data_IF_103176883297
#
_entry.id   IF_103176883297
#
_cell.length_a   1.000
_cell.length_b   1.000
_cell.length_c   1.000
_cell.angle_alpha   90.00
_cell.angle_beta   90.00
_cell.angle_gamma   90.00
#
_symmetry.space_group_name_H-M   'P 1'
#
loop_
_entity.id
_entity.type
_entity.pdbx_description
1 polymer ?
#
# COMPACT_ATOMS: atom_id res chain seq x y z
N UNK A 1 -22.77 38.60 55.11
CA UNK A 1 -21.32 39.48 55.56
C UNK A 1 -20.51 39.97 54.46
N UNK A 2 -20.58 40.81 53.46
CA UNK A 2 -19.69 41.77 53.16
C UNK A 2 -18.10 41.43 53.36
N UNK A 3 -17.42 41.60 52.12
CA UNK A 3 -17.24 42.84 51.46
C UNK A 3 -16.53 42.46 50.35
N UNK A 4 -17.19 43.46 48.69
CA UNK A 4 -16.85 44.76 48.89
C UNK A 4 -15.69 45.19 48.41
N UNK A 5 -15.24 45.77 47.26
CA UNK A 5 -14.21 46.44 46.21
C UNK A 5 -14.02 46.11 44.65
N UNK A 6 -14.59 46.46 43.47
CA UNK A 6 -14.44 48.06 43.46
C UNK A 6 -13.19 48.35 41.82
N UNK A 7 -13.00 48.83 40.85
CA UNK A 7 -14.20 49.76 40.40
C UNK A 7 -13.20 50.27 39.06
N UNK A 8 -14.40 50.29 38.18
CA UNK A 8 -14.77 50.83 37.00
C UNK A 8 -13.68 51.47 36.14
N UNK A 9 -14.29 51.45 34.78
CA UNK A 9 -13.94 53.02 33.67
C UNK A 9 -12.61 52.41 32.75
N UNK A 10 -13.26 52.97 31.43
CA UNK A 10 -14.02 53.34 30.73
C UNK A 10 -13.65 54.40 29.26
N UNK A 11 -14.15 53.84 28.21
CA UNK A 11 -14.23 54.30 26.93
C UNK A 11 -12.52 54.90 25.97
N UNK A 12 -12.41 54.78 24.60
CA UNK A 12 -13.17 55.11 23.51
C UNK A 12 -12.41 55.32 21.96
N UNK A 13 -13.04 54.41 21.17
CA UNK A 13 -12.81 54.91 19.64
C UNK A 13 -11.18 55.03 18.68
N UNK A 14 -10.77 54.22 17.91
CA UNK A 14 -10.21 54.59 16.68
C UNK A 14 -9.10 55.06 16.20
N UNK A 15 -8.24 53.46 15.00
CA UNK A 15 -7.46 54.52 14.38
C UNK A 15 -7.46 53.00 13.30
N UNK A 16 -7.82 53.35 11.62
CA UNK A 16 -7.96 52.20 11.02
C UNK A 16 -6.51 52.46 10.14
N UNK A 17 -5.62 51.33 10.09
CA UNK A 17 -4.84 51.26 9.31
C UNK A 17 -3.06 49.82 9.09
N UNK A 18 -3.45 49.06 8.40
CA UNK A 18 -2.85 48.29 7.18
C UNK A 18 -1.63 47.67 7.79
N UNK A 19 -1.29 46.17 7.50
CA UNK A 19 -0.34 45.56 7.50
C UNK A 19 1.17 46.34 7.47
N UNK A 20 2.24 45.58 7.81
CA UNK A 20 3.40 44.52 7.25
C UNK A 20 4.06 43.60 7.23
N UNK A 21 3.85 42.45 7.04
CA UNK A 21 4.42 41.95 5.92
C UNK A 21 5.59 40.97 7.16
N UNK A 22 5.36 39.41 7.83
CA UNK A 22 6.24 39.42 8.46
C UNK A 22 5.85 37.44 9.13
N UNK A 23 5.42 37.27 7.73
CA UNK A 23 4.53 36.01 7.41
C UNK A 23 4.48 35.02 6.64
N UNK A 24 5.06 35.52 5.42
CA UNK A 24 5.42 34.92 4.38
C UNK A 24 6.44 34.23 3.67
N UNK A 25 7.62 34.48 4.72
CA UNK A 25 8.61 33.88 4.61
C UNK A 25 9.13 32.75 4.77
N UNK A 26 8.43 32.13 5.77
CA UNK A 26 7.90 30.25 6.59
C UNK A 26 7.78 29.54 5.85
N UNK A 27 6.28 30.35 5.09
CA UNK A 27 4.91 29.34 4.88
C UNK A 27 5.32 29.11 3.82
N UNK A 28 5.92 29.93 3.05
CA UNK A 28 6.83 29.44 1.34
C UNK A 28 7.55 28.56 1.51
N UNK A 29 8.49 28.45 2.40
CA UNK A 29 9.23 27.80 2.77
C UNK A 29 9.01 25.88 2.99
N UNK A 30 7.75 26.15 3.84
CA UNK A 30 6.88 25.06 4.12
C UNK A 30 6.32 24.09 2.54
N UNK A 31 5.66 24.99 2.42
CA UNK A 31 5.12 25.04 0.95
C UNK A 31 5.91 24.36 -0.21
N UNK A 32 6.96 24.92 -0.23
CA UNK A 32 8.43 24.44 -1.07
C UNK A 32 8.92 23.21 -0.64
N UNK A 33 8.69 22.73 0.56
CA UNK A 33 9.11 21.58 0.99
C UNK A 33 7.51 20.34 0.74
N UNK A 34 6.41 21.59 1.08
CA UNK A 34 5.48 20.59 0.61
C UNK A 34 5.38 20.05 -1.22
N UNK A 35 5.87 21.00 -2.01
CA UNK A 35 5.09 20.93 -3.32
C UNK A 35 6.76 20.00 -4.10
N UNK A 36 7.42 19.71 -3.15
CA UNK A 36 8.12 18.64 -3.57
C UNK A 36 7.91 16.90 -3.47
N UNK A 37 6.53 17.04 -2.78
CA UNK A 37 5.73 15.41 -2.95
C UNK A 37 5.79 14.73 -3.85
N UNK A 38 6.43 14.86 -5.04
CA UNK A 38 5.95 14.15 -6.05
C UNK A 38 6.76 13.42 -5.72
N UNK A 39 6.03 11.97 -6.18
CA UNK A 39 6.33 10.44 -6.17
C UNK A 39 5.65 9.71 -4.84
N UNK A 40 4.79 10.23 -4.28
CA UNK A 40 3.55 9.59 -3.31
C UNK A 40 2.64 8.94 -4.42
N UNK A 41 2.48 10.19 -5.85
CA UNK A 41 1.68 9.64 -7.05
C UNK A 41 2.01 7.89 -7.46
N UNK A 42 3.05 7.73 -7.46
CA UNK A 42 3.19 6.17 -8.41
C UNK A 42 2.54 5.15 -7.35
N UNK A 43 2.10 5.16 -5.86
CA UNK A 43 1.72 4.02 -5.27
C UNK A 43 -0.01 4.61 -5.18
N UNK A 44 -0.15 5.43 -5.24
CA UNK A 44 -1.62 5.53 -4.93
C UNK A 44 -2.26 5.66 -6.60
N UNK A 45 -1.28 5.87 -7.99
CA UNK A 45 -1.99 5.52 -9.50
C UNK A 45 -2.11 3.73 -8.94
N UNK A 46 -1.03 3.10 -8.93
CA UNK A 46 -0.70 1.39 -9.00
C UNK A 46 -2.21 1.40 -7.65
N UNK A 47 -2.68 1.22 -6.90
CA UNK A 47 -3.53 0.92 -5.89
C UNK A 47 -4.83 1.70 -6.72
N UNK A 48 -4.95 2.92 -6.96
CA UNK A 48 -6.19 3.11 -8.39
C UNK A 48 -6.06 2.26 -9.29
N UNK A 49 -5.14 2.46 -9.79
CA UNK A 49 -5.21 1.10 -11.25
C UNK A 49 -5.34 -0.47 -10.81
N UNK A 50 -4.90 -0.78 -10.25
CA UNK A 50 -5.18 -2.08 -9.29
C UNK A 50 -6.87 -2.54 -8.79
N UNK A 51 -7.33 -0.95 -8.61
CA UNK A 51 -8.95 -1.30 -8.81
C UNK A 51 -9.89 -1.11 -10.07
N UNK A 52 -9.51 -0.22 -10.52
CA UNK A 52 -10.25 0.23 -12.07
C UNK A 52 -10.21 -1.39 -12.82
N UNK A 53 -9.25 -2.29 -13.13
CA UNK A 53 -9.12 -3.56 -13.48
C UNK A 53 -9.78 -4.81 -13.07
N UNK A 54 -10.44 -4.61 -11.74
CA UNK A 54 -10.98 -5.61 -11.34
C UNK A 54 -12.47 -5.70 -11.17
N UNK A 55 -12.83 -4.68 -12.04
CA UNK A 55 -14.04 -4.43 -12.40
C UNK A 55 -14.82 -4.80 -13.77
N UNK A 56 -14.03 -5.68 -14.68
CA UNK A 56 -14.21 -5.57 -15.65
C UNK A 56 -14.44 -7.34 -16.25
N UNK A 57 -14.93 -8.00 -16.04
CA UNK A 57 -15.45 -9.30 -16.56
C UNK A 57 -17.41 -9.35 -16.42
N UNK A 58 -17.33 -9.37 -17.62
CA UNK A 58 -19.00 -9.97 -18.14
C UNK A 58 -19.18 -9.89 -20.18
N UNK A 59 -18.29 -10.51 -20.64
CA UNK A 59 -18.82 -11.28 -21.85
C UNK A 59 -18.44 -10.63 -23.35
N UNK A 60 -17.52 -10.71 -23.70
CA UNK A 60 -17.90 -11.61 -25.03
C UNK A 60 -16.65 -11.24 -25.90
N UNK A 61 -16.51 -12.77 -26.44
CA UNK A 61 -14.93 -12.81 -27.07
C UNK A 61 -14.37 -12.21 -28.17
N UNK A 62 -13.28 -11.31 -27.78
CA UNK A 62 -11.72 -10.69 -28.46
C UNK A 62 -11.18 -10.20 -27.30
N UNK A 63 -9.68 -10.66 -27.41
CA UNK A 63 -8.53 -9.79 -26.61
C UNK A 63 -8.90 -8.18 -26.30
N UNK A 64 -8.60 -7.66 -25.27
CA UNK A 64 -9.48 -5.84 -25.26
C UNK A 64 -7.70 -5.72 -25.53
N UNK A 65 -7.73 -5.05 -26.38
CA UNK A 65 -6.76 -3.93 -26.61
C UNK A 65 -6.30 -3.12 -25.86
N UNK A 66 -5.61 -2.24 -25.30
CA UNK A 66 -5.31 -1.17 -24.47
C UNK A 66 -6.10 0.18 -24.74
N UNK A 67 -6.60 0.39 -24.04
CA UNK A 67 -7.53 1.59 -24.08
C UNK A 67 -7.40 3.11 -23.46
N UNK A 68 -6.97 4.16 -24.16
CA UNK A 68 -6.36 5.11 -23.79
C UNK A 68 -7.19 6.15 -22.86
N UNK A 69 -6.92 6.75 -21.58
CA UNK A 69 -8.20 7.74 -21.38
C UNK A 69 -7.81 8.89 -21.67
N UNK A 70 -8.95 9.38 -22.75
CA UNK A 70 -9.46 10.37 -22.92
C UNK A 70 -9.52 11.65 -21.96
N UNK A 71 -8.80 12.71 -21.97
CA UNK A 71 -8.51 13.78 -20.84
C UNK A 71 -9.23 14.46 -20.68
N UNK A 72 -9.40 15.55 -19.86
CA UNK A 72 -8.66 17.10 -19.91
C UNK A 72 -8.46 17.42 -18.28
N UNK A 73 -7.39 18.57 -18.75
CA UNK A 73 -6.80 19.46 -17.27
C UNK A 73 -5.98 19.15 -16.59
N UNK A 74 -4.61 18.75 -17.33
CA UNK A 74 -3.39 19.13 -17.05
C UNK A 74 -2.12 18.53 -17.52
N UNK A 75 -1.02 19.41 -18.09
CA UNK A 75 -0.18 18.87 -18.61
C UNK A 75 0.93 17.81 -17.99
N UNK A 76 -0.35 16.78 -17.89
CA UNK A 76 0.83 14.93 -17.37
C UNK A 76 1.77 15.42 -19.01
N UNK A 77 3.34 14.76 -18.57
CA UNK A 77 4.10 14.25 -19.22
C UNK A 77 3.77 13.47 -20.25
N UNK A 78 4.15 13.41 -21.26
CA UNK A 78 4.34 12.59 -22.07
C UNK A 78 4.97 10.47 -22.06
N UNK A 79 6.14 11.49 -21.34
CA UNK A 79 6.91 10.15 -21.37
C UNK A 79 6.37 9.62 -19.55
N UNK A 80 5.59 9.81 -18.77
CA UNK A 80 5.72 8.62 -18.08
C UNK A 80 5.08 7.31 -18.80
N UNK A 81 6.11 5.94 -18.05
CA UNK A 81 5.72 4.75 -18.86
C UNK A 81 4.39 4.18 -18.35
N UNK A 82 3.47 3.72 -19.33
CA UNK A 82 2.67 3.24 -19.31
C UNK A 82 2.47 1.74 -18.21
N UNK A 83 1.72 2.03 -17.05
CA UNK A 83 2.07 0.94 -16.11
C UNK A 83 0.95 -0.49 -16.54
N UNK A 84 1.87 -1.44 -17.26
CA UNK A 84 0.71 -1.84 -17.38
C UNK A 84 0.53 -3.70 -16.31
N UNK A 85 -0.57 -3.30 -16.00
CA UNK A 85 -0.95 -4.51 -14.97
C UNK A 85 -1.52 -5.72 -15.94
N UNK A 86 -1.20 -7.01 -15.82
CA UNK A 86 -1.68 -7.91 -16.62
C UNK A 86 -2.55 -8.57 -15.79
N UNK A 87 -4.11 -8.35 -15.97
CA UNK A 87 -5.37 -9.19 -15.48
C UNK A 87 -5.20 -10.24 -15.22
N UNK A 88 -4.82 -10.80 -16.64
CA UNK A 88 -4.55 -12.60 -16.74
C UNK A 88 -3.29 -13.34 -15.91
N UNK A 89 -2.16 -12.25 -15.19
CA UNK A 89 -1.20 -12.34 -14.20
C UNK A 89 -1.92 -12.15 -13.32
N UNK A 90 -2.52 -11.14 -12.90
CA UNK A 90 -3.52 -11.58 -11.38
C UNK A 90 -4.17 -12.27 -11.07
N UNK A 91 -5.13 -12.92 -12.12
CA UNK A 91 -6.09 -14.04 -12.03
C UNK A 91 -5.22 -15.59 -11.99
N UNK A 92 -4.03 -15.42 -12.45
CA UNK A 92 -2.96 -16.68 -12.40
C UNK A 92 -2.74 -16.85 -10.71
N UNK A 93 -2.19 -15.75 -9.90
CA UNK A 93 -2.10 -15.56 -8.80
C UNK A 93 -2.87 -15.74 -7.95
N UNK A 94 -4.18 -15.36 -7.69
CA UNK A 94 -5.31 -15.90 -7.27
C UNK A 94 -5.42 -16.91 -7.25
N UNK A 95 -5.64 -17.57 -8.65
CA UNK A 95 -5.59 -19.18 -9.03
C UNK A 95 -4.71 -20.09 -8.33
N UNK A 96 -3.86 -19.86 -8.44
CA UNK A 96 -2.55 -20.27 -7.87
C UNK A 96 -2.01 -20.37 -6.10
N UNK A 97 -2.49 -18.98 -5.71
CA UNK A 97 -2.75 -18.91 -4.21
C UNK A 97 -4.01 -19.85 -3.87
N UNK A 98 -5.52 -19.74 -4.41
CA UNK A 98 -6.51 -20.37 -4.32
C UNK A 98 -6.75 -22.35 -4.25
N UNK A 99 -5.25 -22.34 -4.91
CA UNK A 99 -5.65 -23.96 -5.34
C UNK A 99 -6.18 -24.96 -3.99
N UNK A 100 -6.75 -26.26 -4.24
CA UNK A 100 -7.33 -27.18 -3.30
C UNK A 100 -5.93 -27.07 -2.83
N UNK A 101 -5.22 -27.83 -3.11
CA UNK A 101 -3.90 -28.42 -2.99
C UNK A 101 -3.06 -27.49 -2.14
N UNK A 102 -3.25 -26.40 -2.12
CA UNK A 102 -2.90 -25.39 -0.93
C UNK A 102 -4.01 -24.94 0.57
N UNK A 103 -4.72 -25.67 0.31
CA UNK A 103 -5.93 -25.84 2.18
C UNK A 103 -6.26 -24.89 2.44
N UNK A 104 -6.11 -23.63 2.12
CA UNK A 104 -6.70 -22.58 2.52
C UNK A 104 -5.57 -22.18 3.46
N UNK A 105 -3.69 -22.38 3.45
CA UNK A 105 -2.55 -21.98 3.72
C UNK A 105 -2.75 -20.96 5.27
N UNK A 106 -3.15 -22.47 5.66
CA UNK A 106 -3.05 -22.24 7.53
C UNK A 106 -1.79 -21.81 8.12
N UNK A 107 -2.07 -20.47 8.64
CA UNK A 107 -0.62 -20.30 9.64
C UNK A 107 0.18 -21.45 9.71
N UNK A 108 1.36 -21.52 9.91
CA UNK A 108 2.22 -22.64 10.14
C UNK A 108 2.17 -24.43 9.89
N UNK A 109 1.09 -24.22 8.81
CA UNK A 109 0.89 -25.26 7.70
C UNK A 109 2.01 -25.63 6.52
N UNK A 110 2.36 -26.68 6.31
CA UNK A 110 3.04 -27.27 5.14
C UNK A 110 2.73 -26.08 3.95
N UNK A 111 1.25 -26.00 3.69
CA UNK A 111 0.94 -25.20 2.59
C UNK A 111 1.33 -23.85 2.47
N UNK A 112 1.58 -23.30 3.77
CA UNK A 112 1.51 -21.63 3.87
C UNK A 112 3.03 -21.97 3.72
N UNK A 113 3.77 -22.15 3.60
CA UNK A 113 5.32 -22.54 3.69
C UNK A 113 5.65 -22.50 2.02
N UNK A 114 4.49 -23.84 1.30
CA UNK A 114 4.41 -23.34 0.12
C UNK A 114 4.12 -22.20 -0.92
N UNK A 115 3.55 -21.40 0.09
CA UNK A 115 2.30 -20.05 -0.50
C UNK A 115 3.76 -18.86 -0.38
N UNK A 116 4.43 -19.36 1.01
CA UNK A 116 5.37 -18.47 1.36
C UNK A 116 6.45 -18.51 0.43
N UNK A 117 7.52 -19.74 -0.11
CA UNK A 117 8.30 -20.01 -1.09
C UNK A 117 7.85 -19.64 -2.70
N UNK A 118 6.40 -19.19 -2.90
CA UNK A 118 5.90 -18.89 -4.36
C UNK A 118 6.15 -17.55 -4.12
N UNK A 119 5.48 -16.70 -2.96
CA UNK A 119 5.44 -15.54 -3.42
C UNK A 119 7.09 -14.63 -2.95
N UNK A 120 7.89 -15.42 -2.51
CA UNK A 120 9.32 -15.27 -2.97
C UNK A 120 9.85 -15.47 -4.23
N UNK A 121 9.77 -16.62 -4.38
CA UNK A 121 10.01 -16.85 -6.40
C UNK A 121 9.10 -16.13 -7.38
N UNK A 122 7.85 -15.52 -7.44
CA UNK A 122 7.80 -14.51 -8.25
C UNK A 122 8.64 -13.32 -8.43
N UNK A 123 8.36 -12.90 -6.32
CA UNK A 123 9.17 -11.42 -6.54
C UNK A 123 10.49 -11.51 -6.93
N UNK A 124 11.03 -12.63 -6.53
CA UNK A 124 13.03 -12.49 -6.79
C UNK A 124 12.89 -12.31 -8.07
N UNK A 125 11.99 -13.55 -8.91
CA UNK A 125 12.44 -13.50 -10.50
C UNK A 125 12.19 -12.29 -11.44
N UNK A 126 10.75 -11.51 -10.53
CA UNK A 126 10.81 -9.82 -11.04
C UNK A 126 12.10 -8.90 -10.85
N UNK A 127 13.10 -9.57 -10.28
CA UNK A 127 14.09 -8.66 -9.88
C UNK A 127 14.17 -7.91 -8.42
N UNK A 128 12.99 -8.05 -7.80
CA UNK A 128 12.79 -7.25 -6.33
C UNK A 128 13.85 -8.17 -5.31
N UNK A 129 14.57 -7.08 -4.79
CA UNK A 129 15.11 -8.09 -3.50
C UNK A 129 14.99 -8.12 -2.12
N UNK A 130 15.37 -8.83 -1.51
CA UNK A 130 15.41 -8.81 0.08
C UNK A 130 15.54 -7.41 0.49
N UNK A 131 15.19 -6.99 2.03
CA UNK A 131 15.08 -6.08 2.84
C UNK A 131 17.09 -6.29 3.01
N UNK A 132 17.34 -4.77 3.47
CA UNK A 132 18.74 -4.49 3.46
C UNK A 132 19.47 -5.74 4.29
N UNK A 133 20.46 -6.33 4.72
CA UNK A 133 21.52 -7.34 5.43
C UNK A 133 20.35 -8.53 5.50
N UNK A 134 19.58 -8.82 4.51
CA UNK A 134 18.64 -10.29 4.60
C UNK A 134 19.22 -10.90 3.64
N UNK A 135 19.89 -12.16 3.42
CA UNK A 135 20.12 -13.22 2.41
C UNK A 135 18.81 -13.77 1.60
N UNK A 136 17.33 -13.88 2.15
CA UNK A 136 16.23 -14.09 1.61
C UNK A 136 15.25 -13.46 2.30
N UNK A 137 14.33 -12.93 0.72
CA UNK A 137 12.81 -12.71 1.46
C UNK A 137 12.02 -13.39 2.47
N UNK A 138 12.50 -14.34 3.16
CA UNK A 138 11.65 -15.00 3.66
C UNK A 138 12.15 -15.06 5.03
N UNK A 139 11.48 -13.93 6.32
CA UNK A 139 11.44 -13.97 7.29
C UNK A 139 10.36 -14.79 8.11
N UNK A 140 11.20 -16.07 8.99
CA UNK A 140 10.61 -17.16 9.34
C UNK A 140 10.43 -16.81 11.25
N UNK A 141 9.40 -17.79 11.49
CA UNK A 141 9.15 -17.33 13.15
C UNK A 141 8.52 -18.13 13.54
N UNK A 142 8.34 -18.60 14.80
CA UNK A 142 7.51 -19.63 16.02
C UNK A 142 6.22 -19.44 15.85
N UNK A 143 5.08 -19.67 15.13
CA UNK A 143 4.31 -19.79 15.62
C UNK A 143 3.35 -21.42 16.36
N UNK A 144 3.47 -20.99 17.64
CA UNK A 144 2.85 -21.99 18.72
C UNK A 144 3.84 -23.21 18.33
N UNK A 145 4.88 -23.55 17.85
CA UNK A 145 6.00 -24.51 17.92
C UNK A 145 5.74 -25.00 16.71
N UNK A 146 5.09 -24.19 15.17
CA UNK A 146 5.63 -24.94 14.08
C UNK A 146 6.14 -23.43 13.72
N UNK A 147 6.80 -23.66 12.19
CA UNK A 147 6.96 -22.45 11.94
C UNK A 147 6.06 -21.96 10.64
N UNK A 148 6.39 -20.76 11.14
CA UNK A 148 5.90 -19.38 10.14
C UNK A 148 6.31 -18.26 9.16
N UNK A 149 6.22 -18.33 8.37
CA UNK A 149 7.01 -17.14 6.99
C UNK A 149 6.63 -15.99 6.95
N UNK A 150 6.60 -14.72 7.21
CA UNK A 150 6.26 -13.31 6.26
C UNK A 150 7.42 -13.77 5.32
N UNK A 151 6.89 -12.74 4.12
CA UNK A 151 7.73 -13.11 3.05
C UNK A 151 7.88 -11.39 2.61
N UNK A 152 9.33 -10.30 2.31
CA UNK A 152 9.28 -9.35 2.34
C UNK A 152 10.66 -9.53 1.42
N UNK A 153 9.88 -8.08 0.54
CA UNK A 153 10.78 -7.53 -0.39
C UNK A 153 10.95 -6.20 -0.80
N UNK A 154 11.98 -5.59 -1.25
CA UNK A 154 12.29 -4.13 -1.22
C UNK A 154 12.41 -3.47 -2.39
N UNK A 155 12.17 -2.12 -2.83
CA UNK A 155 12.21 -2.07 -4.12
C UNK A 155 13.20 -0.41 -3.34
N UNK A 156 14.91 -0.58 -3.83
CA UNK A 156 15.39 1.03 -3.60
C UNK A 156 14.91 1.97 -4.08
N UNK A 157 15.17 3.40 -3.08
CA UNK A 157 14.62 4.98 -4.19
C UNK A 157 15.79 5.28 -4.26
N UNK A 158 16.13 5.97 -5.39
CA UNK A 158 17.17 6.37 -5.99
C UNK A 158 17.39 8.06 -5.13
N UNK A 159 16.44 8.69 -4.64
CA UNK A 159 16.97 9.54 -3.70
C UNK A 159 17.97 9.54 -2.67
N UNK A 160 18.68 10.01 -2.71
CA UNK A 160 20.03 10.27 -1.44
C UNK A 160 19.51 10.21 0.09
N UNK A 161 18.48 10.86 0.25
CA UNK A 161 18.59 11.20 1.54
C UNK A 161 16.58 10.51 1.60
N UNK A 162 15.85 10.69 0.93
CA UNK A 162 14.43 10.19 1.12
C UNK A 162 14.53 8.59 0.57
N UNK A 163 15.56 7.69 -0.15
CA UNK A 163 15.65 6.39 0.15
C UNK A 163 15.94 5.84 1.37
N UNK A 164 16.26 6.46 2.58
CA UNK A 164 16.14 5.95 3.83
C UNK A 164 14.81 5.93 4.72
N UNK A 165 13.88 6.77 3.86
CA UNK A 165 12.12 6.60 4.32
C UNK A 165 11.58 5.44 3.51
N UNK A 166 10.64 4.86 4.29
CA UNK A 166 10.18 3.43 3.75
C UNK A 166 8.74 3.61 3.70
N UNK A 167 8.02 3.25 2.58
CA UNK A 167 6.58 3.07 2.38
C UNK A 167 6.27 1.49 2.41
N UNK A 168 5.47 1.02 3.41
CA UNK A 168 5.00 -0.44 3.41
C UNK A 168 3.82 -0.47 2.85
N UNK A 169 4.05 -1.60 1.65
CA UNK A 169 2.70 -2.05 0.51
C UNK A 169 2.40 -3.12 1.28
N UNK A 170 1.33 -4.05 1.55
CA UNK A 170 1.02 -5.45 2.17
C UNK A 170 -0.23 -5.93 2.18
N UNK A 171 -0.35 -7.46 1.86
CA UNK A 171 -1.77 -8.23 2.25
C UNK A 171 -0.95 -9.03 2.85
N UNK A 172 -1.96 -9.76 3.38
CA UNK A 172 -1.59 -11.33 4.20
C UNK A 172 -2.38 -12.45 3.32
N UNK A 173 -1.52 -13.50 3.22
CA UNK A 173 -1.63 -14.59 2.62
C UNK A 173 -1.99 -15.78 3.05
N UNK A 174 -1.75 -15.87 4.37
CA UNK A 174 -2.48 -17.22 5.10
C UNK A 174 -4.60 -17.05 4.69
N UNK A 175 -4.76 -18.18 5.10
CA UNK A 175 -6.52 -18.06 5.29
C UNK A 175 -6.61 -19.08 6.49
N UNK A 176 -7.98 -19.56 6.43
CA UNK A 176 -8.51 -20.46 7.71
C UNK A 176 -8.44 -21.42 7.73
N UNK A 177 -7.53 -22.24 6.46
CA UNK A 177 -7.04 -23.96 6.09
C UNK A 177 -8.34 -24.83 6.02
N UNK A 178 -8.00 -25.64 6.82
CA UNK A 178 -9.63 -26.57 6.06
C UNK A 178 -10.38 -26.89 7.55
N UNK A 179 -11.62 -26.84 7.55
CA UNK A 179 -12.32 -27.03 9.05
C UNK A 179 -13.25 -28.10 8.54
N UNK A 180 -13.63 -28.70 9.58
CA UNK A 180 -14.44 -29.97 9.39
C UNK A 180 -14.98 -30.64 7.41
N UNK A 181 -13.59 -30.56 7.13
CA UNK A 181 -13.63 -31.43 5.79
C UNK A 181 -13.73 -29.95 4.75
N UNK A 182 -13.90 -29.21 4.75
CA UNK A 182 -13.95 -27.85 4.07
C UNK A 182 -12.95 -27.06 3.84
N UNK A 183 -12.13 -27.24 2.88
CA UNK A 183 -11.04 -26.54 2.69
C UNK A 183 -11.86 -24.98 2.32
N UNK A 184 -11.29 -24.05 2.83
CA UNK A 184 -11.08 -22.45 2.87
C UNK A 184 -10.56 -21.72 1.68
N UNK A 185 -10.52 -22.03 0.34
CA UNK A 185 -9.30 -21.20 -0.26
C UNK A 185 -8.73 -20.17 -0.34
N UNK A 186 -9.89 -18.72 -0.01
CA UNK A 186 -9.03 -17.73 0.20
C UNK A 186 -9.15 -16.87 -0.90
N UNK A 187 -9.71 -16.97 -2.01
CA UNK A 187 -9.45 -16.69 -3.17
C UNK A 187 -9.30 -14.59 -2.82
N UNK A 188 -10.52 -14.25 -2.54
CA UNK A 188 -10.55 -13.09 -2.35
C UNK A 188 -9.88 -12.41 -0.87
N UNK A 189 -10.06 -13.42 0.01
CA UNK A 189 -9.63 -12.81 1.45
C UNK A 189 -8.48 -14.48 1.94
N UNK A 190 -7.31 -13.93 1.48
CA UNK A 190 -7.08 -12.62 0.56
C UNK A 190 -6.05 -12.66 -0.63
N UNK A 191 -6.15 -13.62 -1.55
CA UNK A 191 -5.35 -14.36 -2.84
C UNK A 191 -5.43 -12.78 -3.47
N UNK A 192 -6.15 -12.21 -3.53
CA UNK A 192 -6.88 -10.72 -4.31
C UNK A 192 -6.00 -10.15 -4.17
N UNK A 193 -5.65 -9.89 -2.52
CA UNK A 193 -4.89 -8.63 -1.98
C UNK A 193 -3.45 -8.49 -2.29
N UNK A 194 -2.93 -10.10 -2.28
CA UNK A 194 -1.74 -10.70 -2.76
C UNK A 194 -1.52 -10.32 -4.05
N UNK A 195 -2.27 -11.08 -4.67
CA UNK A 195 -1.78 -10.68 -6.11
C UNK A 195 -1.87 -9.09 -6.80
N UNK A 196 -2.87 -8.42 -6.34
CA UNK A 196 -2.65 -7.06 -6.32
C UNK A 196 -1.23 -6.45 -6.14
N UNK A 197 -0.78 -6.98 -4.71
CA UNK A 197 0.83 -5.77 -4.42
C UNK A 197 1.44 -7.26 -4.78
N UNK A 198 1.86 -8.23 -5.78
CA UNK A 198 2.71 -9.11 -6.39
C UNK A 198 2.37 -7.91 -7.89
N UNK A 199 1.56 -7.64 -8.45
CA UNK A 199 1.73 -7.32 -9.96
C UNK A 199 1.88 -5.62 -10.33
N UNK A 200 1.41 -4.82 -8.32
CA UNK A 200 2.35 -3.76 -8.67
C UNK A 200 3.70 -3.49 -8.30
N UNK A 201 4.04 -4.69 -7.66
CA UNK A 201 5.59 -4.58 -7.37
C UNK A 201 6.42 -5.15 -8.31
N UNK A 202 6.09 -5.78 -9.59
CA UNK A 202 6.38 -6.15 -10.57
C UNK A 202 6.38 -5.04 -11.43
N UNK A 203 5.66 -4.38 -11.87
CA UNK A 203 5.20 -3.02 -12.59
C UNK A 203 5.86 -2.09 -12.08
N UNK A 204 6.32 -1.77 -10.77
CA UNK A 204 6.89 -0.59 -10.60
C UNK A 204 8.61 -1.21 -10.61
N UNK A 205 8.90 -2.08 -10.50
CA UNK A 205 10.22 -2.22 -10.88
C UNK A 205 10.56 -2.79 -12.30
N UNK A 206 9.43 -2.59 -13.18
CA UNK A 206 9.84 -2.66 -14.77
C UNK A 206 9.76 -1.78 -15.22
N UNK A 207 8.63 -0.79 -14.96
CA UNK A 207 8.20 0.37 -15.44
C UNK A 207 8.41 1.69 -14.65
N UNK A 208 8.41 1.86 -13.52
CA UNK A 208 8.82 2.95 -12.50
C UNK A 208 9.44 3.83 -13.08
N UNK A 209 9.41 4.79 -13.24
CA UNK A 209 10.41 6.17 -12.62
C UNK A 209 11.15 6.28 -11.60
N UNK A 210 12.51 6.78 -11.63
CA UNK A 210 13.04 7.05 -9.63
C UNK A 210 11.95 7.33 -8.90
N UNK A 211 12.24 6.34 -7.86
CA UNK A 211 11.67 6.24 -6.99
C UNK A 211 12.44 7.41 -5.94
N UNK A 212 12.00 8.47 -4.90
CA UNK A 212 12.44 9.05 -3.88
C UNK A 212 12.48 8.17 -2.77
N UNK A 213 11.78 7.27 -2.20
CA UNK A 213 11.29 6.57 -1.69
C UNK A 213 11.76 5.55 -1.67
N UNK A 214 11.55 4.24 -0.79
CA UNK A 214 12.07 3.16 -0.85
C UNK A 214 10.99 2.46 -0.42
N UNK A 215 10.07 1.32 -0.79
CA UNK A 215 9.20 0.36 -0.93
C UNK A 215 10.08 -0.83 -0.39
N UNK A 216 8.94 -1.41 0.94
CA UNK A 216 8.96 -3.22 1.41
C UNK A 216 7.58 -3.32 0.85
N UNK A 217 7.36 -4.36 0.57
CA UNK A 217 6.08 -5.28 0.15
C UNK A 217 6.75 -6.23 0.66
N UNK A 218 5.39 -6.48 1.75
CA UNK A 218 5.16 -7.30 3.24
C UNK A 218 3.95 -8.34 2.66
N UNK A 219 4.21 -9.42 2.50
CA UNK A 219 3.40 -10.42 2.69
C UNK A 219 3.53 -10.67 3.75
N UNK A 220 1.90 -10.94 5.25
CA UNK A 220 1.78 -11.28 6.18
C UNK A 220 1.44 -12.97 6.07
N UNK A 221 1.93 -13.69 7.33
CA UNK A 221 1.01 -15.04 7.37
C UNK A 221 0.55 -15.11 8.79
N UNK A 222 -0.42 -15.31 9.49
CA UNK A 222 -1.34 -15.25 10.39
C UNK A 222 -1.79 -13.97 11.05
N UNK A 223 -2.69 -13.39 9.55
CA UNK A 223 -3.89 -11.98 10.36
C UNK A 223 -5.02 -12.91 11.08
N UNK A 224 -5.27 -13.86 10.11
CA UNK A 224 -6.64 -14.83 10.68
C UNK A 224 -6.41 -15.12 12.40
N UNK A 225 -4.55 -15.18 12.26
CA UNK A 225 -4.87 -15.49 14.15
C UNK A 225 -4.30 -14.51 15.12
N UNK A 226 -4.70 -13.60 14.30
CA UNK A 226 -4.50 -12.21 15.29
C UNK A 226 -3.84 -11.92 15.12
N UNK A 227 -3.32 -11.20 13.85
CA UNK A 227 -2.14 -10.20 13.07
C UNK A 227 -0.74 -10.62 13.66
N UNK A 228 -0.41 -11.91 13.56
CA UNK A 228 0.98 -12.22 14.52
C UNK A 228 2.26 -12.15 13.46
N UNK A 229 1.94 -12.58 12.33
CA UNK A 229 3.11 -12.44 11.18
C UNK A 229 3.38 -10.56 11.21
N UNK A 230 2.06 -9.74 11.04
CA UNK A 230 2.76 -8.02 10.79
C UNK A 230 3.04 -7.55 12.03
N UNK A 231 2.62 -8.82 13.22
CA UNK A 231 3.27 -7.87 14.57
C UNK A 231 4.81 -8.97 14.91
N UNK A 232 5.13 -10.01 14.42
CA UNK A 232 6.29 -10.27 14.21
C UNK A 232 7.35 -8.81 13.24
N UNK A 233 6.38 -8.71 12.17
CA UNK A 233 7.38 -8.22 11.10
C UNK A 233 7.79 -6.49 12.31
N UNK A 234 6.79 -6.07 12.65
CA UNK A 234 7.03 -4.82 13.77
C UNK A 234 8.00 -4.98 14.73
N UNK A 235 8.32 -6.44 15.21
CA UNK A 235 9.14 -6.77 16.27
C UNK A 235 10.45 -6.93 15.99
N UNK A 236 10.54 -7.28 14.63
CA UNK A 236 12.08 -8.27 14.08
C UNK A 236 12.41 -6.93 12.40
N UNK A 237 11.87 -5.62 12.77
CA UNK A 237 11.45 -5.12 11.10
C UNK A 237 13.25 -4.60 10.83
N UNK A 238 13.56 -5.25 9.74
CA UNK A 238 14.52 -4.93 8.79
C UNK A 238 14.74 -3.78 8.78
N UNK A 239 14.05 -2.57 8.89
CA UNK A 239 14.33 -1.17 8.89
C UNK A 239 13.77 -0.22 10.37
N UNK A 240 14.78 0.43 10.45
CA UNK A 240 13.89 1.45 12.15
C UNK A 240 12.75 1.89 11.64
N UNK A 241 11.52 1.72 12.64
CA UNK A 241 9.80 1.66 12.55
C UNK A 241 9.73 3.27 12.35
N UNK A 242 11.01 4.12 12.81
CA UNK A 242 10.84 5.32 12.68
C UNK A 242 10.63 5.85 11.51
N UNK A 243 11.44 5.20 10.29
CA UNK A 243 11.80 5.54 8.54
C UNK A 243 10.32 5.07 8.62
N UNK A 244 9.77 4.11 8.77
CA UNK A 244 8.46 3.75 8.18
C UNK A 244 7.33 4.89 8.21
N UNK A 245 7.28 5.65 7.08
CA UNK A 245 6.32 7.13 6.98
C UNK A 245 4.71 6.63 6.29
N UNK A 246 4.65 5.08 5.72
CA UNK A 246 3.38 4.66 5.36
C UNK A 246 2.78 3.49 5.35
N UNK A 247 2.02 3.02 5.48
CA UNK A 247 1.66 1.95 4.93
C UNK A 247 -0.23 1.89 4.60
N UNK A 248 0.23 1.40 3.29
CA UNK A 248 -0.98 0.93 2.41
C UNK A 248 -1.61 -0.89 3.05
N UNK A 249 -2.33 -0.85 2.90
CA UNK A 249 -2.98 -2.65 3.22
C UNK A 249 -3.79 -2.45 2.28
N UNK A 250 -3.83 -3.97 1.51
CA UNK A 250 -4.42 -4.53 0.34
C UNK A 250 -5.35 -6.17 0.67
N UNK A 251 -6.58 -5.81 1.07
CA UNK A 251 -7.60 -6.82 1.47
C UNK A 251 -8.83 -6.96 0.81
N UNK A 252 -9.04 -8.09 0.20
CA UNK A 252 -10.53 -8.28 0.11
C UNK A 252 -10.75 -7.62 -1.14
N UNK A 253 -10.16 -7.28 -2.70
CA UNK A 253 -10.06 -6.12 -3.17
C UNK A 253 -10.54 -7.16 -4.83
N UNK A 254 -11.37 -7.92 -4.93
CA UNK A 254 -11.55 -8.84 -6.14
C UNK A 254 -13.12 -8.56 -6.23
N UNK A 255 -14.07 -8.62 -5.18
CA UNK A 255 -15.20 -8.99 -4.86
C UNK A 255 -16.57 -7.90 -5.41
N UNK A 256 -16.29 -6.52 -6.13
CA UNK A 256 -16.85 -5.39 -6.11
C UNK A 256 -17.51 -5.60 -7.18
N UNK A 257 -18.45 -5.96 -8.07
CA UNK A 257 -19.10 -5.55 -9.68
C UNK A 257 -19.62 -3.95 -9.83
N UNK A 258 -19.63 -3.24 -8.63
CA UNK A 258 -20.13 -2.08 -8.58
C UNK A 258 -18.88 -0.95 -9.70
N UNK A 259 -17.86 -0.98 -9.24
CA UNK A 259 -16.27 -1.01 -9.77
C UNK A 259 -16.18 0.08 -8.67
N UNK A 260 -16.12 -0.09 -7.36
CA UNK A 260 -15.97 0.73 -6.43
C UNK A 260 -14.82 0.00 -5.25
N UNK A 261 -14.13 1.12 -5.03
CA UNK A 261 -12.89 1.02 -3.96
C UNK A 261 -13.48 1.49 -2.69
N UNK A 262 -13.52 0.55 -1.35
CA UNK A 262 -13.82 0.50 -0.20
C UNK A 262 -12.08 1.79 0.14
N UNK A 263 -11.95 2.07 0.54
CA UNK A 263 -10.21 2.69 1.49
C UNK A 263 -11.07 3.14 2.69
N UNK A 264 -10.23 2.36 3.47
CA UNK A 264 -10.36 2.35 5.40
C UNK A 264 -9.23 2.84 5.57
N UNK A 265 -9.72 3.67 7.13
CA UNK A 265 -8.44 4.21 7.66
C UNK A 265 -7.61 5.07 7.21
N UNK A 266 -8.03 6.11 6.08
CA UNK A 266 -7.59 7.46 5.93
C UNK A 266 -7.01 8.26 6.95
N UNK A 267 -8.25 8.22 7.83
CA UNK A 267 -7.81 9.28 9.44
C UNK A 267 -6.50 8.49 10.06
N UNK A 268 -5.40 7.81 9.35
CA UNK A 268 -4.74 6.86 10.40
C UNK A 268 -3.24 8.05 9.91
N UNK A 269 -3.10 8.77 8.97
CA UNK A 269 -2.58 9.56 8.62
C UNK A 269 -2.94 10.56 7.54
N UNK A 270 -2.14 12.11 7.99
CA UNK A 270 -2.73 13.26 7.37
C UNK A 270 -2.57 13.38 6.03
N UNK A 271 -1.86 13.05 5.82
CA UNK A 271 -1.97 12.82 3.88
C UNK A 271 -2.68 11.76 3.41
N UNK A 272 -3.24 10.95 3.64
CA UNK A 272 -3.92 9.82 2.81
C UNK A 272 -5.26 10.36 2.42
N UNK A 273 -5.94 11.42 3.37
CA UNK A 273 -7.31 12.13 2.23
C UNK A 273 -6.60 12.52 0.84
N UNK A 274 -5.96 12.96 1.23
CA UNK A 274 -5.27 13.52 -0.46
C UNK A 274 -5.15 13.02 -1.28
N UNK A 275 -4.37 11.42 -0.85
CA UNK A 275 -3.78 10.52 -1.48
C UNK A 275 -4.91 9.70 -2.20
N UNK A 276 -6.62 9.61 -1.52
CA UNK A 276 -7.36 8.97 -1.50
C UNK A 276 -7.80 9.71 -2.97
N UNK A 277 -8.18 11.09 -2.96
CA UNK A 277 -8.71 12.23 -3.63
C UNK A 277 -7.85 12.36 -4.91
N UNK A 278 -7.00 12.20 -4.90
CA UNK A 278 -5.80 12.26 -5.96
C UNK A 278 -5.86 11.03 -7.38
N UNK A 279 -5.93 9.59 -6.20
CA UNK A 279 -6.19 8.50 -6.97
C UNK A 279 -7.18 8.55 -7.43
N UNK A 280 -8.89 9.13 -7.01
CA UNK A 280 -10.15 8.68 -7.56
C UNK A 280 -10.82 9.68 -8.57
N UNK A 281 -9.25 10.93 -8.97
CA UNK A 281 -9.77 11.53 -10.19
C UNK A 281 -8.58 10.78 -10.95
N UNK A 282 -8.29 9.96 -11.16
CA UNK A 282 -8.27 9.46 -12.51
C UNK A 282 -8.66 8.06 -13.08
N UNK A 283 -9.46 7.87 -12.78
CA UNK A 283 -10.35 6.51 -12.53
C UNK A 283 -11.52 6.77 -13.86
#
# INVERSE_FOLDING_TARGET
>A
MRTEGGNRGGGVRSGKGVRSDRGDGERVSWLRRFANAFRVWTVAVVFAGICAAASGFAESGAAPACVPAAGRGGVASKDAPELCIDGAALMRHVETLARPELKGRDTGSPEEKVAAEYLARELTDAGLMPPPDWTSPIQPFDFKGSPAHNVVVCLRGDDPVLREEWIVVGAHFDHLGERKGQVYPGADDNASGVAGVIETARALRKCAPPLKRSILFCFFTGEERGFVGSRHFLNTSPVPKSRIVAMLNADMISRDDTRTIHVVGTQTCDAFAAVVEAGAARV
#
